data_IF_004233498807
#
_entry.id   IF_004233498807
#
_cell.length_a   1.000
_cell.length_b   1.000
_cell.length_c   1.000
_cell.angle_alpha   90.00
_cell.angle_beta   90.00
_cell.angle_gamma   90.00
#
_symmetry.space_group_name_H-M   'P 1'
#
loop_
_entity.id
_entity.type
_entity.pdbx_description
1 polymer ?
#
# COMPACT_ATOMS: atom_id res chain seq x y z
N UNK A 1 16.19 33.49 7.28
CA UNK A 1 15.76 32.32 6.53
C UNK A 1 14.74 31.52 6.73
N UNK A 2 13.50 32.26 6.61
CA UNK A 2 11.90 31.77 7.09
C UNK A 2 11.56 30.21 6.51
N UNK A 3 11.69 29.53 7.42
CA UNK A 3 11.27 27.97 7.45
C UNK A 3 9.99 27.73 7.03
N UNK A 4 9.41 28.57 6.41
CA UNK A 4 7.78 28.36 6.08
C UNK A 4 7.29 27.26 5.36
N UNK A 5 6.82 26.48 5.86
CA UNK A 5 6.64 24.93 5.69
C UNK A 5 7.56 23.88 5.70
N UNK A 6 8.17 23.71 6.46
CA UNK A 6 9.78 22.66 7.41
C UNK A 6 8.82 22.36 8.32
N UNK A 7 9.09 21.40 9.00
CA UNK A 7 8.43 20.92 10.52
C UNK A 7 10.01 20.73 11.29
N UNK A 8 10.44 20.65 12.39
CA UNK A 8 11.22 19.79 12.92
C UNK A 8 11.16 18.71 13.71
N UNK A 9 11.67 17.76 13.33
CA UNK A 9 11.80 16.41 14.65
C UNK A 9 12.72 16.29 15.61
N UNK A 10 12.48 15.96 16.39
CA UNK A 10 12.86 16.11 17.81
C UNK A 10 13.67 14.76 17.91
N UNK A 11 13.62 13.38 17.33
CA UNK A 11 14.20 12.34 17.21
C UNK A 11 15.31 12.28 16.11
N UNK A 12 15.20 12.89 15.13
CA UNK A 12 15.98 13.23 14.65
C UNK A 12 16.79 14.55 14.59
N UNK A 13 16.31 15.28 15.54
CA UNK A 13 17.05 16.73 15.68
C UNK A 13 17.23 17.79 14.43
N UNK A 14 16.47 17.70 13.23
CA UNK A 14 16.49 18.08 12.38
C UNK A 14 15.10 18.64 11.36
N UNK A 15 15.42 19.89 10.74
CA UNK A 15 14.37 20.26 9.95
C UNK A 15 13.87 19.76 8.82
N UNK A 16 12.88 18.86 8.33
CA UNK A 16 12.63 17.92 7.56
C UNK A 16 11.39 19.15 6.39
N UNK A 17 11.68 18.85 5.20
CA UNK A 17 10.72 19.86 4.59
C UNK A 17 9.92 18.71 3.96
N UNK A 18 8.68 19.15 3.35
CA UNK A 18 7.60 18.32 3.08
C UNK A 18 8.64 17.76 1.54
N UNK A 19 7.88 16.33 1.60
CA UNK A 19 8.26 15.56 0.56
C UNK A 19 7.49 16.45 -1.04
N UNK A 20 8.66 16.57 -1.78
CA UNK A 20 8.04 17.36 -3.27
C UNK A 20 6.95 16.30 -3.83
N UNK A 21 5.99 16.96 -4.32
CA UNK A 21 5.03 16.28 -4.75
C UNK A 21 5.12 14.88 -5.70
N UNK A 22 4.80 13.90 -5.54
CA UNK A 22 5.81 12.88 -6.86
C UNK A 22 4.70 12.85 -7.88
N UNK A 23 5.67 13.62 -9.16
CA UNK A 23 4.99 13.40 -10.64
C UNK A 23 4.60 11.81 -10.63
N UNK A 24 3.37 11.37 -10.54
CA UNK A 24 2.91 9.97 -10.17
C UNK A 24 3.30 9.75 -11.93
N UNK A 25 4.60 8.85 -11.57
CA UNK A 25 5.02 7.34 -12.82
C UNK A 25 3.39 6.57 -12.70
N UNK A 26 2.53 7.21 -13.51
CA UNK A 26 1.13 6.62 -13.34
C UNK A 26 1.54 4.97 -14.48
N UNK A 27 2.78 4.71 -15.45
CA UNK A 27 2.64 3.43 -15.80
C UNK A 27 2.95 2.36 -15.19
N UNK A 28 4.08 1.96 -14.42
CA UNK A 28 4.36 1.15 -13.42
C UNK A 28 3.64 0.19 -12.75
N UNK A 29 2.99 1.36 -12.45
CA UNK A 29 2.10 1.04 -10.72
C UNK A 29 0.76 0.46 -10.83
N UNK A 30 0.23 0.97 -12.20
CA UNK A 30 -0.87 0.06 -12.51
C UNK A 30 -0.99 -1.20 -12.46
N UNK A 31 -0.28 -1.59 -13.08
CA UNK A 31 0.24 -2.76 -13.47
C UNK A 31 0.51 -3.74 -12.06
N UNK A 32 1.80 -3.27 -11.25
CA UNK A 32 2.14 -3.88 -10.50
C UNK A 32 0.52 -3.87 -9.16
N UNK A 33 -0.16 -3.45 -9.54
CA UNK A 33 -1.59 -3.36 -8.88
C UNK A 33 -2.63 -4.70 -9.68
N UNK A 34 -2.47 -4.65 -10.43
CA UNK A 34 -3.46 -5.34 -11.11
C UNK A 34 -2.93 -6.75 -11.07
N UNK A 35 -1.32 -7.09 -10.72
CA UNK A 35 -0.60 -8.31 -10.16
C UNK A 35 -1.25 -8.65 -9.04
N UNK A 36 -0.94 -8.06 -8.42
CA UNK A 36 -1.60 -7.89 -6.68
C UNK A 36 -3.29 -7.99 -6.63
N UNK A 37 -4.30 -7.54 -7.14
CA UNK A 37 -5.33 -7.46 -7.09
C UNK A 37 -5.67 -9.15 -7.83
N UNK A 38 -5.14 -9.77 -8.97
CA UNK A 38 -5.70 -10.83 -9.03
C UNK A 38 -4.79 -12.24 -7.90
N UNK A 39 -3.43 -11.55 -7.05
CA UNK A 39 -3.41 -12.61 -6.68
C UNK A 39 -4.41 -12.53 -5.23
N UNK A 40 -4.79 -11.52 -4.68
CA UNK A 40 -5.82 -11.10 -3.86
C UNK A 40 -7.10 -11.94 -4.34
N UNK A 41 -7.58 -12.18 -5.58
CA UNK A 41 -8.36 -12.87 -5.97
C UNK A 41 -8.83 -14.10 -5.80
N UNK A 42 -7.25 -14.89 -6.43
CA UNK A 42 -6.93 -16.13 -6.27
C UNK A 42 -7.52 -16.62 -4.70
N UNK A 43 -6.26 -15.92 -3.61
CA UNK A 43 -5.92 -16.36 -2.67
C UNK A 43 -7.74 -16.21 -1.61
N UNK A 44 -8.49 -14.94 -2.29
CA UNK A 44 -9.83 -15.19 -1.51
C UNK A 44 -10.72 -16.08 -1.88
N UNK A 45 -10.70 -16.16 -3.10
CA UNK A 45 -11.39 -17.96 -3.49
C UNK A 45 -11.01 -19.08 -3.12
N UNK A 46 -9.70 -19.08 -2.88
CA UNK A 46 -9.16 -20.35 -1.96
C UNK A 46 -9.61 -20.66 -0.75
N UNK A 47 -9.58 -19.51 -0.33
CA UNK A 47 -10.11 -19.76 1.26
C UNK A 47 -11.61 -19.88 1.62
N UNK A 48 -12.08 -19.20 0.49
CA UNK A 48 -13.63 -19.57 0.47
C UNK A 48 -13.68 -20.88 0.43
N UNK A 49 -13.64 -21.60 -0.33
CA UNK A 49 -13.70 -22.60 -0.71
C UNK A 49 -12.90 -23.65 0.28
N UNK A 50 -12.47 -23.61 0.92
CA UNK A 50 -11.58 -23.88 2.27
C UNK A 50 -12.96 -23.77 3.17
N UNK A 51 -13.09 -22.65 3.60
CA UNK A 51 -14.46 -22.89 4.80
C UNK A 51 -15.74 -23.37 4.03
N UNK A 52 -16.53 -23.52 2.99
CA UNK A 52 -17.29 -24.33 2.59
C UNK A 52 -17.33 -25.95 2.63
N UNK A 53 -15.83 -26.21 2.85
CA UNK A 53 -15.91 -27.70 1.95
C UNK A 53 -15.34 -28.07 3.74
N UNK A 54 -14.71 -27.53 4.58
CA UNK A 54 -14.81 -27.40 5.90
C UNK A 54 -16.32 -27.50 6.54
N UNK A 55 -17.17 -26.70 6.09
CA UNK A 55 -18.41 -26.64 6.58
C UNK A 55 -19.52 -28.21 6.31
N UNK A 56 -19.37 -28.74 4.79
CA UNK A 56 -20.00 -29.59 4.17
C UNK A 56 -19.66 -30.87 4.63
N UNK A 57 -18.21 -31.22 5.42
CA UNK A 57 -17.76 -32.06 5.64
C UNK A 57 -18.64 -32.35 7.62
N UNK A 58 -19.77 -33.16 7.32
CA UNK A 58 -20.63 -33.95 8.13
C UNK A 58 -20.02 -35.48 8.03
#
# INVERSE_FOLDING_TARGET
>A
MTNLGKWYDPISERWIAPREPRQETTSSQVSENHVLELERTVEVKRIWRALVDCCARD
#
